data_IF_345704541164
#
_entry.id   IF_345704541164
#
_cell.length_a   1.000
_cell.length_b   1.000
_cell.length_c   1.000
_cell.angle_alpha   90.00
_cell.angle_beta   90.00
_cell.angle_gamma   90.00
#
_symmetry.space_group_name_H-M   'P 1'
#
loop_
_entity.id
_entity.type
_entity.pdbx_description
1 polymer ?
#
# COMPACT_ATOMS: atom_id res chain seq x y z
N UNK A 1 6.07 -10.81 7.58
CA UNK A 1 4.94 -10.71 7.12
C UNK A 1 4.71 -11.65 5.95
N UNK A 2 3.41 -12.88 5.68
CA UNK A 2 3.27 -13.32 4.48
C UNK A 2 3.24 -12.51 3.29
N UNK A 3 3.96 -12.82 2.12
CA UNK A 3 3.78 -11.75 0.98
C UNK A 3 2.06 -11.79 0.61
N UNK A 4 1.44 -10.78 0.10
CA UNK A 4 0.35 -10.83 -0.59
C UNK A 4 0.28 -11.34 -1.79
N UNK A 5 -1.01 -12.77 -1.92
CA UNK A 5 -1.49 -13.48 -3.16
C UNK A 5 -2.69 -13.21 -3.16
N UNK A 6 -3.21 -14.14 -4.27
CA UNK A 6 -4.80 -14.51 -4.73
C UNK A 6 -5.68 -14.31 -3.64
N UNK A 7 -5.29 -15.52 -2.13
CA UNK A 7 -6.23 -16.12 -1.32
C UNK A 7 -6.28 -15.37 -0.12
N UNK A 8 -5.13 -14.58 0.21
CA UNK A 8 -4.77 -13.80 1.76
C UNK A 8 -4.91 -12.18 1.68
N UNK A 9 -5.62 -11.25 1.01
CA UNK A 9 -5.58 -10.38 0.87
C UNK A 9 -6.12 -9.29 2.00
N UNK A 10 -7.54 -10.36 2.45
CA UNK A 10 -7.49 -9.48 3.79
C UNK A 10 -7.00 -9.78 5.04
N UNK A 11 -6.40 -11.14 5.28
CA UNK A 11 -5.26 -11.31 6.34
C UNK A 11 -3.93 -10.19 5.94
N UNK A 12 -3.85 -9.91 4.94
CA UNK A 12 -2.23 -8.85 4.76
C UNK A 12 -2.49 -8.15 4.57
N UNK A 13 -4.24 -7.18 4.06
CA UNK A 13 -4.26 -6.12 4.63
C UNK A 13 -4.60 -5.47 5.86
N UNK A 14 -5.33 -6.12 6.41
CA UNK A 14 -5.67 -6.15 8.22
C UNK A 14 -4.06 -6.09 9.09
N UNK A 15 -3.37 -6.81 8.53
CA UNK A 15 -1.87 -6.83 8.84
C UNK A 15 -1.00 -5.05 8.36
N UNK A 16 -1.12 -4.98 7.24
CA UNK A 16 -0.61 -3.67 6.33
C UNK A 16 -1.21 -2.68 7.50
N UNK A 17 -2.41 -2.49 7.72
CA UNK A 17 -3.00 -1.51 8.40
C UNK A 17 -2.53 -1.15 9.59
N UNK A 18 -2.73 -2.64 10.61
CA UNK A 18 -1.78 -2.31 11.83
C UNK A 18 -0.30 -2.06 12.06
N UNK A 19 0.30 -2.52 11.06
CA UNK A 19 2.12 -1.91 10.88
C UNK A 19 1.99 -1.01 10.44
N UNK A 20 1.15 0.02 9.41
CA UNK A 20 1.64 1.18 9.25
C UNK A 20 0.99 2.07 10.41
N UNK A 21 -0.10 2.10 10.94
CA UNK A 21 -0.41 2.74 12.29
C UNK A 21 0.51 2.42 13.50
N UNK A 22 1.33 1.57 13.55
CA UNK A 22 2.40 1.10 14.59
C UNK A 22 3.68 1.99 14.07
N UNK A 23 4.01 1.96 12.72
CA UNK A 23 4.77 2.95 12.29
C UNK A 23 4.69 4.54 12.08
N UNK A 24 3.43 4.71 12.46
CA UNK A 24 2.68 6.44 12.32
C UNK A 24 3.13 6.62 10.81
N UNK A 25 2.62 5.71 9.47
CA UNK A 25 2.74 6.16 8.28
C UNK A 25 1.69 6.15 7.96
N UNK A 26 0.13 5.56 8.33
CA UNK A 26 -1.15 5.67 8.07
C UNK A 26 -1.63 6.43 7.30
N UNK A 27 -0.91 8.06 7.49
CA UNK A 27 -1.20 9.29 7.21
C UNK A 27 -0.97 9.93 5.60
N UNK A 28 0.24 9.13 5.16
CA UNK A 28 0.51 9.19 4.04
C UNK A 28 -0.60 8.65 2.80
N UNK A 29 -1.05 7.34 3.16
CA UNK A 29 -2.28 6.78 2.39
C UNK A 29 -3.45 7.24 2.16
N UNK A 30 -3.83 8.21 3.03
CA UNK A 30 -5.05 8.78 3.62
C UNK A 30 -4.94 10.53 3.08
N UNK A 31 -3.88 11.27 3.49
CA UNK A 31 -3.74 12.50 2.97
C UNK A 31 -2.48 13.17 2.05
N UNK A 32 -3.43 13.87 1.14
CA UNK A 32 -2.39 14.18 -0.04
C UNK A 32 -0.68 14.75 0.59
N UNK A 33 -0.03 14.81 -0.36
CA UNK A 33 0.84 15.40 0.04
C UNK A 33 0.77 17.06 0.37
N UNK A 34 1.56 17.79 1.41
CA UNK A 34 1.51 19.01 1.90
C UNK A 34 2.13 19.91 1.02
N UNK A 35 1.56 21.49 0.99
CA UNK A 35 2.30 22.07 -0.39
C UNK A 35 3.75 23.00 0.61
N UNK A 36 3.64 23.21 1.55
CA UNK A 36 5.37 23.77 2.91
C UNK A 36 6.08 22.77 2.63
N UNK A 37 7.52 22.78 1.73
CA UNK A 37 8.87 22.65 1.30
C UNK A 37 9.20 21.65 2.61
N UNK A 38 9.04 22.31 4.05
CA UNK A 38 9.81 21.51 5.12
C UNK A 38 8.94 20.04 4.98
N UNK A 39 7.26 20.33 5.08
CA UNK A 39 6.30 19.18 5.02
C UNK A 39 6.95 18.37 4.20
N UNK A 40 6.88 18.41 2.71
CA UNK A 40 6.95 17.79 1.22
C UNK A 40 8.36 16.86 1.90
N UNK A 41 9.05 16.81 2.43
CA UNK A 41 10.28 16.24 2.81
C UNK A 41 10.47 15.14 3.37
N UNK A 42 9.70 15.45 4.81
CA UNK A 42 9.18 14.41 5.22
C UNK A 42 8.52 13.55 5.12
N UNK A 43 7.35 14.13 4.47
CA UNK A 43 6.53 13.31 3.77
C UNK A 43 6.67 12.43 2.36
N UNK A 44 8.05 12.74 1.45
CA UNK A 44 8.23 12.26 1.04
C UNK A 44 8.78 10.95 1.33
N UNK A 45 9.69 11.06 2.41
CA UNK A 45 10.99 9.94 2.97
C UNK A 45 9.82 9.05 3.72
N UNK A 46 8.42 9.37 4.13
CA UNK A 46 7.66 8.64 4.49
C UNK A 46 6.86 7.36 3.60
N UNK A 47 6.74 8.23 2.09
CA UNK A 47 6.25 7.79 1.02
C UNK A 47 6.76 6.74 0.36
N UNK A 48 8.21 6.90 0.49
CA UNK A 48 8.77 6.24 -0.31
C UNK A 48 9.45 4.78 0.85
N UNK A 49 9.21 5.06 2.03
CA UNK A 49 9.04 3.80 2.97
C UNK A 49 7.49 2.82 2.77
N UNK A 50 6.78 3.42 2.49
CA UNK A 50 5.20 2.94 2.33
C UNK A 50 5.36 1.96 0.52
N UNK A 51 5.89 2.77 0.20
CA UNK A 51 6.43 2.02 -1.26
C UNK A 51 7.48 1.13 -0.95
N UNK A 52 8.56 1.29 -0.36
CA UNK A 52 9.31 -0.02 0.11
C UNK A 52 8.47 -1.22 0.94
N UNK A 53 7.44 -0.71 1.56
CA UNK A 53 6.73 -1.93 2.19
C UNK A 53 5.67 -2.76 1.45
N UNK A 54 5.35 -1.24 0.69
CA UNK A 54 4.73 -2.34 -0.63
C UNK A 54 5.20 -4.09 -1.31
N UNK A 55 5.99 -2.75 -2.01
CA UNK A 55 7.05 -3.79 -2.80
C UNK A 55 7.58 -5.50 -1.84
N UNK A 56 8.22 -5.21 -1.01
CA UNK A 56 8.67 -6.44 -0.59
C UNK A 56 6.98 -7.16 0.52
N UNK A 57 6.66 -7.11 0.83
CA UNK A 57 4.95 -7.35 1.22
C UNK A 57 4.18 -8.13 0.25
N UNK A 58 4.10 -7.44 -1.26
CA UNK A 58 3.29 -8.24 -1.91
C UNK A 58 4.21 -9.43 -3.49
N UNK A 59 3.90 -10.47 -3.81
CA UNK A 59 4.40 -10.75 -4.68
C UNK A 59 4.53 -10.66 -5.67
N UNK A 60 6.09 -10.71 -6.31
CA UNK A 60 6.94 -9.72 -7.53
C UNK A 60 6.01 -9.99 -8.50
N UNK A 61 5.21 -10.93 -8.72
CA UNK A 61 3.95 -10.56 -10.43
C UNK A 61 3.07 -9.32 -9.96
N UNK A 62 3.08 -9.23 -9.13
CA UNK A 62 2.54 -7.54 -8.51
C UNK A 62 3.02 -6.20 -8.85
N UNK A 63 4.40 -6.42 -8.95
CA UNK A 63 5.40 -5.16 -8.70
C UNK A 63 5.68 -4.33 -9.35
N UNK A 64 5.21 -4.66 -11.28
CA UNK A 64 5.14 -3.98 -12.28
C UNK A 64 4.26 -2.94 -11.94
N UNK A 65 2.89 -3.11 -11.33
CA UNK A 65 1.77 -2.30 -11.47
C UNK A 65 1.80 -1.21 -10.21
N UNK A 66 2.34 -1.56 -8.83
CA UNK A 66 2.99 -1.02 -7.77
C UNK A 66 3.97 -0.01 -8.33
N UNK A 67 5.16 -0.24 -9.26
CA UNK A 67 6.00 0.93 -9.46
C UNK A 67 5.31 1.72 -10.79
N UNK A 68 4.29 1.63 -11.18
CA UNK A 68 3.53 2.48 -12.17
C UNK A 68 2.82 3.48 -11.33
N UNK A 69 2.80 3.09 -10.23
CA UNK A 69 1.64 4.06 -9.25
C UNK A 69 2.51 5.30 -9.06
N UNK A 70 1.56 6.58 -8.75
CA UNK A 70 2.39 8.12 -9.04
C UNK A 70 2.27 8.16 -7.76
N UNK A 71 1.92 7.76 -6.41
CA UNK A 71 1.95 7.65 -5.13
C UNK A 71 1.80 6.51 -4.11
N UNK A 72 1.79 6.69 -3.19
CA UNK A 72 1.54 5.44 -2.05
C UNK A 72 0.13 4.78 -1.70
N UNK A 73 -0.76 6.36 -2.11
CA UNK A 73 -1.79 5.75 -2.15
C UNK A 73 -2.40 5.16 -3.11
N UNK A 74 -1.93 6.10 -4.12
CA UNK A 74 -2.68 5.36 -5.52
C UNK A 74 -2.12 3.38 -5.88
N UNK A 75 -0.90 3.66 -5.02
CA UNK A 75 0.13 1.62 -5.25
C UNK A 75 -1.51 1.00 -4.13
N UNK A 76 -1.82 1.60 -3.48
CA UNK A 76 -2.55 0.58 -2.04
C UNK A 76 -3.90 0.25 -2.37
N UNK A 77 -4.43 1.51 -3.50
CA UNK A 77 -6.03 1.45 -4.10
C UNK A 77 -6.02 0.84 -4.92
N UNK A 78 -4.70 0.71 -5.75
CA UNK A 78 -4.53 -0.45 -6.87
C UNK A 78 -4.49 -1.99 -6.37
N UNK A 79 -4.11 -2.21 -5.16
CA UNK A 79 -3.40 -2.97 -4.48
C UNK A 79 -4.72 -4.22 -3.84
N UNK A 80 -5.57 -2.68 -3.62
CA UNK A 80 -6.85 -3.26 -3.06
C UNK A 80 -7.68 -3.31 -4.00
N UNK A 81 -7.89 -2.45 -5.29
CA UNK A 81 -8.97 -3.22 -6.85
C UNK A 81 -8.38 -4.52 -7.25
N UNK A 82 -7.70 -4.97 -7.11
CA UNK A 82 -7.05 -5.80 -7.41
C UNK A 82 -7.92 -7.02 -7.14
N UNK A 83 -7.61 -7.18 -5.55
CA UNK A 83 -7.91 -8.23 -4.96
C UNK A 83 -9.02 -8.19 -3.94
N UNK A 84 -9.56 -7.26 -3.67
CA UNK A 84 -11.18 -6.99 -3.13
C UNK A 84 -11.94 -7.55 -4.47
N UNK A 85 -11.82 -7.32 -5.77
CA UNK A 85 -13.00 -7.89 -7.10
C UNK A 85 -12.33 -9.68 -7.14
N UNK A 86 -11.25 -9.86 -7.05
CA UNK A 86 -10.80 -11.56 -6.89
C UNK A 86 -11.72 -12.37 -5.73
N UNK A 87 -11.80 -11.37 -4.69
CA UNK A 87 -12.44 -12.10 -3.28
C UNK A 87 -13.94 -11.72 -3.44
N UNK A 88 -14.37 -10.79 -3.82
CA UNK A 88 -16.31 -10.69 -4.43
C UNK A 88 -16.64 -11.56 -5.43
N UNK A 89 -15.57 -12.40 -6.63
CA UNK A 89 -15.91 -13.13 -7.64
C UNK A 89 -16.01 -14.68 -6.64
N UNK A 90 -15.34 -15.25 -6.10
CA UNK A 90 -15.47 -16.33 -5.58
C UNK A 90 -15.78 -16.27 -4.34
N UNK A 91 -16.76 -15.47 -4.35
CA UNK A 91 -18.16 -15.96 -3.59
C UNK A 91 -19.44 -15.53 -3.96
N UNK A 92 -19.61 -15.62 -5.27
CA UNK A 92 -20.23 -16.12 -6.44
C UNK A 92 -20.53 -17.18 -7.04
#
# INVERSE_FOLDING_TARGET
MQKLNETNYSSWSTRMEFYLRGQKLSEIITIPPPKDEKLLEDWKQKADKIMYILAVTTEDRFLPRIKESKSPKEAWDTISTIFARTNEARLQ
#
